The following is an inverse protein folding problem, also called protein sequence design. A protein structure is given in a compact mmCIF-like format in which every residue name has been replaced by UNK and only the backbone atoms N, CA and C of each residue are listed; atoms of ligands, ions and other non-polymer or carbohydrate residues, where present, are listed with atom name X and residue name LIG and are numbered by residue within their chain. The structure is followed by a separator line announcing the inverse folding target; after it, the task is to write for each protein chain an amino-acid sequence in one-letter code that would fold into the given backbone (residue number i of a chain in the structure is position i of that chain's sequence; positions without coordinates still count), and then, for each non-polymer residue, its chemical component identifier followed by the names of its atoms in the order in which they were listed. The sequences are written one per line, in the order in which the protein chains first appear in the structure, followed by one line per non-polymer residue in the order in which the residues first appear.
data_IF_924708595602
#
_entry.id   IF_924708595602
#
_cell.length_a   1.000
_cell.length_b   1.000
_cell.length_c   1.000
_cell.angle_alpha   90.00
_cell.angle_beta   90.00
_cell.angle_gamma   90.00
#
_symmetry.space_group_name_H-M   'P 1'
#
loop_
_entity.id
_entity.type
_entity.pdbx_description
1 polymer ?
#
# COMPACT_ATOMS: atom_id res chain seq x y z
N UNK A 1 -25.85 42.53 -10.66
CA UNK A 1 -25.28 41.83 -10.56
C UNK A 1 -25.89 40.58 -10.59
N UNK A 2 -26.41 39.90 -11.99
CA UNK A 2 -27.38 38.18 -11.60
C UNK A 2 -26.67 37.53 -10.88
N UNK A 3 -27.30 36.72 -9.89
CA UNK A 3 -26.69 36.08 -8.92
C UNK A 3 -26.33 34.19 -9.96
N UNK A 4 -26.95 34.35 -11.52
CA UNK A 4 -26.36 33.27 -12.25
C UNK A 4 -25.10 33.05 -12.67
N UNK A 5 -24.34 34.20 -12.46
CA UNK A 5 -22.96 34.22 -13.32
C UNK A 5 -21.89 33.44 -12.43
N UNK A 6 -22.57 33.00 -10.77
CA UNK A 6 -21.67 31.89 -10.28
C UNK A 6 -22.14 30.54 -10.43
N UNK A 7 -23.61 29.96 -11.12
CA UNK A 7 -23.79 28.70 -10.83
C UNK A 7 -23.27 28.04 -11.27
N UNK A 8 -22.21 26.90 -10.95
CA UNK A 8 -21.60 25.96 -11.87
C UNK A 8 -22.15 25.08 -12.50
N UNK A 9 -23.23 25.46 -13.23
CA UNK A 9 -23.85 24.05 -13.91
C UNK A 9 -25.36 24.65 -14.72
N UNK A 10 -25.01 24.55 -15.97
CA UNK A 10 -26.11 24.65 -17.47
C UNK A 10 -27.40 24.96 -16.74
N UNK A 11 -27.94 26.13 -16.61
CA UNK A 11 -29.41 26.81 -16.00
C UNK A 11 -29.73 27.61 -16.50
N UNK A 12 -31.20 27.57 -16.74
CA UNK A 12 -31.98 28.50 -17.52
C UNK A 12 -33.14 29.11 -16.86
N UNK A 13 -33.22 30.28 -16.66
CA UNK A 13 -34.44 30.73 -16.30
C UNK A 13 -35.42 30.88 -17.61
N UNK A 14 -36.93 30.40 -17.84
CA UNK A 14 -37.54 30.11 -18.85
C UNK A 14 -39.34 30.76 -18.53
N UNK A 15 -39.95 30.98 -19.65
CA UNK A 15 -40.86 31.15 -18.97
C UNK A 15 -42.11 30.00 -19.37
N UNK A 16 -42.99 30.25 -19.63
CA UNK A 16 -44.80 29.28 -19.71
C UNK A 16 -44.08 28.59 -21.21
N UNK A 17 -43.97 29.53 -22.29
CA UNK A 17 -43.79 29.49 -23.74
C UNK A 17 -42.15 28.85 -23.67
N UNK A 18 -41.07 28.58 -22.38
CA UNK A 18 -39.98 28.26 -23.04
C UNK A 18 -39.25 29.28 -23.31
N UNK A 19 -39.56 30.87 -23.10
CA UNK A 19 -38.47 31.69 -24.05
C UNK A 19 -37.29 31.72 -22.79
N UNK A 20 -35.88 31.72 -23.05
CA UNK A 20 -35.05 32.20 -22.39
C UNK A 20 -35.15 33.33 -21.72
N UNK A 21 -35.42 33.89 -20.53
CA UNK A 21 -35.24 34.99 -19.70
C UNK A 21 -33.74 35.71 -19.40
N UNK A 22 -33.39 34.23 -18.69
CA UNK A 22 -31.67 34.08 -18.22
C UNK A 22 -31.43 33.11 -18.01
N UNK A 23 -29.82 32.77 -18.23
CA UNK A 23 -29.13 31.95 -18.68
C UNK A 23 -27.56 32.31 -17.52
N UNK A 24 -27.30 30.31 -16.86
CA UNK A 24 -25.49 30.61 -16.64
C UNK A 24 -24.77 30.91 -17.24
N UNK A 25 -23.32 31.20 -17.23
CA UNK A 25 -22.26 31.64 -17.81
C UNK A 25 -21.92 29.97 -18.50
N UNK A 26 -21.84 28.99 -17.27
CA UNK A 26 -22.20 27.35 -18.18
C UNK A 26 -22.79 27.19 -19.33
N UNK A 27 -24.08 27.81 -19.63
CA UNK A 27 -24.99 27.65 -20.43
C UNK A 27 -24.38 28.30 -21.78
N UNK A 28 -24.00 29.16 -21.50
CA UNK A 28 -23.38 30.44 -23.01
C UNK A 28 -22.36 29.60 -23.25
N UNK A 29 -21.21 28.91 -22.47
CA UNK A 29 -20.20 27.97 -23.18
C UNK A 29 -20.88 26.98 -23.77
N UNK A 30 -21.54 25.97 -23.42
CA UNK A 30 -22.36 24.70 -23.69
C UNK A 30 -23.20 24.96 -24.78
N UNK A 31 -23.96 26.13 -24.80
CA UNK A 31 -24.91 25.65 -25.38
C UNK A 31 -24.98 26.98 -26.96
N UNK A 32 -25.49 26.88 -28.33
CA UNK A 32 -25.63 28.17 -28.71
C UNK A 32 -26.65 29.11 -28.05
N UNK A 33 -26.72 30.17 -28.59
CA UNK A 33 -27.62 31.42 -28.28
C UNK A 33 -28.76 31.50 -28.79
N UNK A 34 -29.92 30.90 -27.98
CA UNK A 34 -30.89 30.85 -28.63
C UNK A 34 -32.04 31.35 -27.61
N UNK A 35 -32.89 31.79 -28.38
CA UNK A 35 -33.96 32.88 -27.84
C UNK A 35 -35.21 32.11 -27.19
N UNK A 36 -34.98 30.55 -27.68
CA UNK A 36 -36.31 29.40 -26.66
C UNK A 36 -35.05 27.85 -26.53
N UNK A 37 -35.90 27.58 -25.15
CA UNK A 37 -35.12 26.55 -24.97
C UNK A 37 -35.34 25.20 -25.36
N UNK A 38 -36.43 25.43 -26.27
CA UNK A 38 -36.72 24.07 -27.04
C UNK A 38 -35.76 23.70 -28.57
N UNK A 39 -35.10 25.18 -29.07
CA UNK A 39 -34.08 25.07 -30.14
C UNK A 39 -32.93 24.83 -29.51
N UNK A 40 -32.63 24.10 -28.27
CA UNK A 40 -31.59 23.76 -27.95
C UNK A 40 -31.86 22.04 -27.85
N UNK A 41 -32.81 21.51 -27.64
CA UNK A 41 -33.18 20.86 -27.63
C UNK A 41 -33.40 20.08 -29.29
N UNK A 42 -33.17 18.55 -29.63
CA UNK A 42 -33.35 17.86 -30.67
C UNK A 42 -34.47 17.87 -30.89
N UNK A 43 -34.80 17.95 -32.00
CA UNK A 43 -36.31 17.82 -32.90
C UNK A 43 -37.04 17.16 -32.67
N UNK A 44 -36.58 15.54 -31.93
CA UNK A 44 -37.15 13.99 -31.95
C UNK A 44 -37.51 14.34 -30.00
N UNK A 45 -36.71 15.14 -29.53
CA UNK A 45 -36.89 14.89 -28.26
C UNK A 45 -37.84 16.34 -27.84
N UNK A 46 -37.86 17.17 -28.80
CA UNK A 46 -39.36 18.51 -28.55
C UNK A 46 -40.09 18.17 -28.01
N UNK A 47 -40.91 16.99 -28.74
CA UNK A 47 -42.36 16.66 -27.62
C UNK A 47 -42.20 16.33 -26.54
N UNK A 48 -41.67 15.27 -25.99
CA UNK A 48 -41.36 15.23 -25.03
C UNK A 48 -40.70 16.37 -24.08
N UNK A 49 -39.73 17.07 -24.37
CA UNK A 49 -39.76 18.30 -23.43
C UNK A 49 -40.65 19.16 -23.37
N UNK A 50 -41.89 19.75 -24.30
CA UNK A 50 -43.04 20.22 -23.74
C UNK A 50 -43.87 18.91 -23.34
N UNK A 51 -44.09 18.41 -23.18
CA UNK A 51 -45.20 17.35 -22.49
C UNK A 51 -44.79 17.19 -21.17
N UNK A 52 -43.43 16.83 -20.94
CA UNK A 52 -42.81 17.10 -19.41
C UNK A 52 -42.47 17.90 -18.88
N UNK A 53 -41.83 19.23 -19.05
CA UNK A 53 -41.42 20.16 -18.81
C UNK A 53 -42.75 21.01 -18.27
N UNK A 54 -43.89 21.46 -19.02
CA UNK A 54 -44.96 22.11 -18.79
C UNK A 54 -45.69 21.10 -17.75
N UNK A 55 -45.78 20.25 -17.08
CA UNK A 55 -46.34 19.69 -16.22
C UNK A 55 -46.46 20.48 -14.71
N UNK A 56 -47.45 21.03 -14.79
CA UNK A 56 -47.49 22.03 -13.59
C UNK A 56 -48.26 20.88 -12.51
N UNK A 57 -48.43 21.40 -11.05
CA UNK A 57 -48.94 20.34 -9.62
C UNK A 57 -50.11 19.87 -10.16
N UNK A 58 -50.79 20.78 -10.56
CA UNK A 58 -52.61 20.67 -10.77
C UNK A 58 -53.07 19.52 -12.14
N UNK A 59 -52.05 19.68 -12.91
CA UNK A 59 -52.62 18.87 -13.93
C UNK A 59 -51.95 17.08 -13.60
N UNK A 60 -51.55 16.85 -12.88
CA UNK A 60 -50.88 15.47 -12.14
C UNK A 60 -51.43 14.16 -11.98
N UNK A 61 -53.09 15.02 -11.64
CA UNK A 61 -53.89 13.67 -11.04
C UNK A 61 -54.82 12.95 -12.44
N UNK A 62 -54.83 13.54 -13.89
CA UNK A 62 -55.58 12.88 -15.11
C UNK A 62 -54.09 11.48 -15.94
N UNK A 63 -52.72 11.85 -15.48
CA UNK A 63 -52.20 10.34 -16.14
C UNK A 63 -51.70 9.92 -15.19
N UNK A 64 -52.88 8.77 -14.21
CA UNK A 64 -52.63 8.02 -13.66
C UNK A 64 -53.46 6.20 -14.11
N UNK A 65 -53.06 6.03 -15.14
CA UNK A 65 -52.89 4.63 -15.71
C UNK A 65 -51.91 3.95 -16.17
N UNK A 66 -51.47 2.68 -15.21
CA UNK A 66 -50.47 1.72 -15.48
C UNK A 66 -48.99 2.23 -15.76
N UNK A 67 -48.87 2.13 -14.51
CA UNK A 67 -47.12 1.37 -14.60
C UNK A 67 -47.14 1.38 -12.76
N UNK A 68 -47.01 0.35 -12.12
CA UNK A 68 -46.46 0.54 -10.60
C UNK A 68 -44.93 -0.12 -10.45
N UNK A 69 -44.37 1.21 -9.88
CA UNK A 69 -42.62 1.37 -9.53
C UNK A 69 -42.46 2.05 -8.82
N UNK A 70 -42.54 1.44 -7.55
CA UNK A 70 -41.56 2.44 -6.41
C UNK A 70 -42.09 3.94 -5.74
N UNK A 71 -42.63 3.56 -4.73
CA UNK A 71 -42.76 4.14 -3.52
C UNK A 71 -41.49 4.67 -2.95
N UNK A 72 -40.77 5.29 -3.09
CA UNK A 72 -39.97 5.96 -2.06
C UNK A 72 -39.70 7.41 -2.24
N UNK A 73 -40.69 8.78 -2.35
CA UNK A 73 -40.67 10.04 -1.74
C UNK A 73 -41.13 10.83 -1.12
N UNK A 74 -41.72 11.31 0.28
CA UNK A 74 -42.15 11.96 0.81
C UNK A 74 -41.67 12.26 1.98
N UNK A 75 -40.78 13.57 1.70
CA UNK A 75 -40.59 14.82 2.38
C UNK A 75 -41.66 15.59 1.93
N UNK A 76 -42.61 15.53 2.73
CA UNK A 76 -43.64 17.07 2.88
C UNK A 76 -42.64 18.67 2.65
N UNK A 77 -42.25 18.93 1.76
CA UNK A 77 -42.34 20.42 2.40
C UNK A 77 -43.32 21.06 1.11
N UNK A 78 -43.52 22.06 0.98
CA UNK A 78 -44.58 23.00 0.36
C UNK A 78 -44.05 23.37 -1.04
N UNK A 79 -43.05 23.11 -1.20
CA UNK A 79 -42.56 23.46 -2.66
C UNK A 79 -42.91 22.60 -3.86
N UNK A 80 -42.95 23.15 -5.07
CA UNK A 80 -43.32 22.91 -6.14
C UNK A 80 -42.82 21.42 -6.63
N UNK A 81 -43.38 20.44 -7.11
CA UNK A 81 -42.66 19.05 -8.01
C UNK A 81 -41.56 19.54 -8.97
N UNK A 82 -40.30 18.98 -8.60
CA UNK A 82 -39.58 19.42 -9.60
C UNK A 82 -39.65 17.92 -10.50
N UNK A 83 -39.87 18.32 -11.96
CA UNK A 83 -40.11 17.69 -12.98
C UNK A 83 -38.75 17.29 -13.94
N UNK A 84 -38.51 16.20 -13.56
CA UNK A 84 -37.29 15.68 -14.73
C UNK A 84 -37.70 14.78 -15.92
N UNK A 85 -36.73 14.94 -16.84
CA UNK A 85 -36.52 14.40 -18.23
C UNK A 85 -35.53 14.61 -18.63
N UNK A 86 -35.40 12.99 -19.47
CA UNK A 86 -34.15 12.43 -20.42
C UNK A 86 -34.15 13.81 -21.42
N UNK A 87 -33.20 14.34 -22.00
CA UNK A 87 -33.62 14.64 -23.27
C UNK A 87 -32.13 14.60 -24.44
N UNK A 88 -31.93 14.61 -25.40
CA UNK A 88 -30.98 14.98 -26.34
C UNK A 88 -30.84 16.27 -26.83
N UNK A 89 -30.07 17.18 -26.78
CA UNK A 89 -29.63 18.51 -26.83
C UNK A 89 -28.09 18.94 -27.79
N UNK A 90 -28.24 19.70 -28.82
CA UNK A 90 -27.49 20.44 -29.42
C UNK A 90 -26.51 21.21 -28.82
N UNK A 91 -25.41 20.49 -28.54
CA UNK A 91 -24.57 21.44 -27.86
C UNK A 91 -23.53 21.95 -28.71
N UNK A 92 -22.55 23.09 -28.49
CA UNK A 92 -21.56 23.34 -29.55
C UNK A 92 -20.66 22.24 -29.75
N UNK A 93 -19.96 21.60 -29.07
CA UNK A 93 -19.29 20.53 -29.37
C UNK A 93 -19.98 19.01 -29.78
N UNK A 94 -20.66 18.98 -29.79
CA UNK A 94 -21.49 17.80 -30.17
C UNK A 94 -23.05 18.09 -30.35
N UNK A 95 -23.57 17.42 -31.49
CA UNK A 95 -24.82 18.06 -32.27
C UNK A 95 -25.94 16.87 -31.58
N UNK A 96 -25.11 15.64 -30.86
CA UNK A 96 -26.09 15.03 -30.05
C UNK A 96 -25.74 14.08 -28.90
N UNK A 97 -26.35 14.80 -27.62
CA UNK A 97 -25.53 14.66 -26.41
C UNK A 97 -27.10 14.51 -25.18
N UNK A 98 -26.87 13.68 -24.16
CA UNK A 98 -28.01 13.18 -23.64
C UNK A 98 -27.70 14.19 -22.26
N UNK A 99 -28.42 14.91 -22.33
CA UNK A 99 -29.19 15.56 -20.57
C UNK A 99 -30.13 14.96 -19.65
N UNK A 100 -29.87 14.76 -18.49
CA UNK A 100 -31.10 14.99 -17.70
C UNK A 100 -31.14 16.52 -17.48
N UNK A 101 -32.92 16.54 -18.26
CA UNK A 101 -33.33 18.48 -17.18
C UNK A 101 -34.02 18.04 -16.28
N UNK A 102 -33.78 19.28 -15.47
CA UNK A 102 -34.64 19.21 -14.15
C UNK A 102 -35.46 20.58 -13.93
N UNK A 103 -36.67 21.14 -14.46
CA UNK A 103 -37.59 21.99 -14.35
C UNK A 103 -38.61 22.41 -12.81
N UNK A 104 -37.98 23.42 -12.12
CA UNK A 104 -39.00 23.64 -11.02
C UNK A 104 -39.91 24.86 -11.59
N UNK A 105 -41.17 25.03 -11.50
CA UNK A 105 -41.80 26.58 -11.54
C UNK A 105 -41.65 27.28 -10.41
N UNK A 106 -41.80 28.31 -10.49
CA UNK A 106 -41.88 29.14 -9.27
C UNK A 106 -43.15 30.67 -10.51
N UNK A 107 -44.32 30.25 -9.68
CA UNK A 107 -45.15 31.08 -10.65
C UNK A 107 -44.93 30.65 -11.89
N UNK A 108 -44.56 31.79 -12.64
CA UNK A 108 -44.39 31.73 -14.74
C UNK A 108 -43.21 31.70 -14.75
N UNK A 109 -42.26 31.09 -13.93
CA UNK A 109 -41.33 31.57 -14.13
C UNK A 109 -40.66 30.13 -13.81
N UNK A 110 -40.05 29.21 -14.48
CA UNK A 110 -39.61 27.77 -14.79
C UNK A 110 -37.79 27.91 -14.85
N UNK A 111 -36.79 27.31 -13.56
CA UNK A 111 -36.04 27.31 -13.26
C UNK A 111 -35.55 25.96 -13.82
N UNK A 112 -34.77 26.28 -14.68
CA UNK A 112 -34.47 24.65 -14.98
C UNK A 112 -32.55 24.67 -15.39
N UNK A 113 -32.77 22.66 -15.03
CA UNK A 113 -30.94 22.67 -14.37
C UNK A 113 -30.64 21.57 -16.17
N UNK A 114 -29.45 21.43 -16.52
CA UNK A 114 -29.22 20.43 -17.52
C UNK A 114 -28.11 20.00 -17.13
N UNK A 115 -28.62 18.71 -16.71
CA UNK A 115 -26.91 17.72 -15.96
C UNK A 115 -26.41 16.78 -17.59
N UNK A 116 -25.00 16.77 -17.93
CA UNK A 116 -24.44 16.20 -19.25
C UNK A 116 -24.52 14.42 -18.45
N UNK A 117 -25.15 13.57 -19.07
CA UNK A 117 -25.22 12.13 -18.22
C UNK A 117 -23.46 11.39 -18.45
N UNK A 118 -22.52 12.43 -19.37
CA UNK A 118 -21.05 11.74 -19.16
C UNK A 118 -20.11 12.49 -18.33
N UNK A 119 -20.14 12.98 -17.85
CA UNK A 119 -19.35 13.87 -16.59
C UNK A 119 -18.54 13.00 -15.32
N UNK A 120 -19.63 11.91 -15.03
CA UNK A 120 -19.53 11.40 -13.67
C UNK A 120 -18.49 10.64 -13.93
N UNK A 121 -17.90 9.94 -15.25
CA UNK A 121 -17.39 8.49 -15.35
C UNK A 121 -15.64 9.36 -15.56
N UNK A 122 -15.87 10.26 -16.21
CA UNK A 122 -13.99 11.13 -16.77
C UNK A 122 -13.46 11.23 -14.50
N UNK A 123 -14.28 11.87 -14.02
CA UNK A 123 -13.69 12.47 -12.74
C UNK A 123 -13.74 10.89 -11.73
N UNK A 124 -14.51 9.94 -12.00
CA UNK A 124 -14.13 8.31 -11.39
C UNK A 124 -12.75 7.81 -12.18
N UNK A 125 -12.65 8.15 -13.12
CA UNK A 125 -11.42 7.31 -14.07
C UNK A 125 -10.15 8.37 -13.29
N UNK A 126 -10.03 9.41 -13.52
CA UNK A 126 -9.09 10.58 -12.90
C UNK A 126 -8.51 10.01 -11.53
N UNK A 127 -9.66 9.90 -10.66
CA UNK A 127 -9.28 9.99 -9.04
C UNK A 127 -9.07 8.22 -9.01
N UNK A 128 -9.04 7.44 -9.72
CA UNK A 128 -8.70 6.38 -10.17
C UNK A 128 -7.21 5.88 -10.39
N UNK A 129 -7.37 6.66 -11.53
CA UNK A 129 -5.79 6.41 -12.23
C UNK A 129 -4.47 7.46 -11.27
N UNK A 130 -5.23 8.51 -10.54
CA UNK A 130 -4.30 9.16 -9.13
C UNK A 130 -3.53 8.09 -8.22
N UNK A 131 -5.19 7.66 -7.73
CA UNK A 131 -4.93 6.11 -6.66
C UNK A 131 -3.79 5.03 -7.13
N UNK A 132 -4.38 4.86 -8.36
CA UNK A 132 -3.47 3.97 -8.93
C UNK A 132 -1.48 4.19 -8.60
N UNK A 133 -1.65 5.35 -9.20
CA UNK A 133 0.19 6.47 -9.28
C UNK A 133 0.03 6.24 -8.02
N UNK A 134 -0.57 6.72 -7.08
CA UNK A 134 -0.55 7.15 -5.38
C UNK A 134 0.30 5.06 -5.07
N UNK A 135 -0.64 4.99 -5.45
CA UNK A 135 -0.31 2.97 -4.75
C UNK A 135 0.97 2.82 -5.27
N UNK A 136 1.45 2.75 -6.80
CA UNK A 136 2.66 2.15 -6.89
C UNK A 136 3.92 3.08 -6.47
N UNK A 137 3.42 4.38 -6.04
CA UNK A 137 4.47 5.11 -5.63
C UNK A 137 5.12 4.91 -4.19
N UNK A 138 3.68 5.00 -3.19
CA UNK A 138 3.96 4.13 -2.14
C UNK A 138 4.16 3.18 -1.99
N UNK A 139 3.81 1.72 -2.95
CA UNK A 139 4.50 0.83 -3.35
C UNK A 139 6.20 0.53 -3.37
N UNK A 140 6.58 1.08 -4.04
CA UNK A 140 8.22 1.76 -4.47
C UNK A 140 8.77 2.64 -2.70
N UNK A 141 7.80 3.37 -2.46
CA UNK A 141 8.45 3.64 -0.95
C UNK A 141 8.18 2.60 0.06
N UNK A 142 7.48 1.83 0.21
CA UNK A 142 7.44 0.78 1.53
C UNK A 142 8.38 -0.19 0.66
N UNK A 143 8.86 -0.50 -0.56
CA UNK A 143 9.81 -1.44 -0.55
C UNK A 143 11.27 -1.05 -0.52
N UNK A 144 11.17 0.11 -0.66
CA UNK A 144 12.72 0.77 0.26
C UNK A 144 13.02 1.00 1.69
N UNK A 145 11.63 0.93 2.21
CA UNK A 145 11.73 0.80 3.90
C UNK A 145 11.89 -0.48 4.07
N UNK A 146 10.91 -1.52 3.45
CA UNK A 146 11.65 -2.58 3.58
C UNK A 146 13.07 -3.34 3.42
N UNK A 147 13.72 -2.45 2.26
CA UNK A 147 15.05 -3.44 2.19
C UNK A 147 15.71 -2.64 2.89
N UNK A 148 15.64 -1.28 3.58
CA UNK A 148 16.66 -0.79 4.60
C UNK A 148 16.19 -1.32 5.94
N UNK A 149 14.94 -1.60 6.32
CA UNK A 149 14.44 -2.37 7.66
C UNK A 149 15.36 -3.75 7.44
N UNK A 150 15.29 -4.59 6.62
CA UNK A 150 15.60 -6.12 6.01
C UNK A 150 17.54 -5.60 6.68
N UNK A 151 18.35 -4.66 5.73
CA UNK A 151 19.64 -4.35 6.21
C UNK A 151 19.81 -4.24 7.43
N UNK A 152 18.99 -3.30 7.89
CA UNK A 152 18.75 -2.95 9.84
C UNK A 152 18.52 -4.48 10.69
N UNK A 153 17.92 -5.10 10.09
CA UNK A 153 17.66 -6.14 11.19
C UNK A 153 19.00 -7.15 10.62
N UNK A 154 19.41 -7.45 9.58
CA UNK A 154 20.78 -8.37 9.22
C UNK A 154 21.98 -7.82 10.10
N UNK A 155 22.26 -6.55 9.98
CA UNK A 155 22.98 -6.00 11.07
C UNK A 155 22.77 -6.53 12.45
N UNK A 156 21.83 -6.13 12.81
CA UNK A 156 21.50 -6.26 14.80
C UNK A 156 21.73 -7.48 14.56
N UNK A 157 21.30 -8.50 13.51
CA UNK A 157 21.88 -9.86 13.74
C UNK A 157 22.89 -10.10 14.18
N UNK A 158 23.61 -9.49 13.00
CA UNK A 158 25.63 -9.67 13.48
C UNK A 158 25.93 -8.87 14.45
N UNK A 159 25.29 -8.02 14.84
CA UNK A 159 25.70 -7.73 16.44
C UNK A 159 25.10 -8.29 17.35
N UNK A 160 23.94 -8.76 17.57
CA UNK A 160 23.81 -9.70 18.39
C UNK A 160 24.01 -11.41 18.58
N UNK A 161 24.64 -11.46 17.41
CA UNK A 161 25.67 -12.75 17.50
C UNK A 161 27.24 -12.40 18.39
N UNK A 162 27.51 -13.02 18.78
CA UNK A 162 29.04 -12.84 19.19
C UNK A 162 29.51 -13.82 18.48
N UNK A 163 29.60 -12.56 16.95
CA UNK A 163 30.57 -13.57 15.71
C UNK A 163 30.97 -12.67 14.70
N UNK A 164 32.54 -12.43 14.84
CA UNK A 164 33.01 -11.70 14.06
C UNK A 164 33.63 -11.93 12.73
N UNK A 165 33.59 -11.44 11.97
CA UNK A 165 33.98 -12.06 10.74
C UNK A 165 35.61 -11.59 10.67
N UNK A 166 36.37 -12.42 10.45
CA UNK A 166 37.66 -11.74 10.39
C UNK A 166 38.11 -11.97 8.89
N UNK A 167 37.70 -13.14 8.22
CA UNK A 167 37.83 -12.86 6.27
C UNK A 167 36.61 -13.40 5.86
N UNK A 168 36.65 -13.45 4.29
CA UNK A 168 35.45 -14.03 3.68
C UNK A 168 35.37 -15.55 4.47
N UNK A 169 36.49 -16.31 4.20
CA UNK A 169 36.59 -17.89 4.81
C UNK A 169 36.70 -18.59 6.48
N UNK A 170 37.16 -17.52 7.32
CA UNK A 170 37.70 -17.51 8.76
C UNK A 170 36.65 -16.66 9.44
N UNK A 171 35.61 -17.28 10.87
CA UNK A 171 34.79 -16.71 11.67
C UNK A 171 35.22 -16.74 12.92
N UNK A 172 35.46 -15.36 13.63
CA UNK A 172 35.74 -15.67 15.32
C UNK A 172 34.51 -15.50 16.49
N UNK A 173 34.51 -16.28 17.05
CA UNK A 173 33.16 -16.63 17.71
C UNK A 173 33.73 -16.30 19.41
N UNK A 174 33.78 -15.19 20.23
CA UNK A 174 33.73 -15.09 21.85
C UNK A 174 32.77 -15.78 22.32
N UNK A 175 33.32 -16.47 23.48
CA UNK A 175 32.30 -17.12 24.53
C UNK A 175 32.86 -16.22 25.76
N UNK A 176 31.77 -15.62 26.64
CA UNK A 176 31.40 -15.47 27.72
C UNK A 176 30.91 -15.89 28.83
N UNK A 177 31.61 -15.99 30.16
CA UNK A 177 30.58 -16.15 31.26
C UNK A 177 30.96 -18.17 31.35
N UNK A 178 29.92 -18.79 31.68
CA UNK A 178 29.95 -19.91 32.18
C UNK A 178 29.70 -20.91 30.56
N UNK A 179 30.70 -21.81 30.69
CA UNK A 179 30.24 -22.92 29.45
C UNK A 179 29.01 -24.00 29.85
N UNK A 180 28.14 -23.42 29.70
CA UNK A 180 27.07 -24.23 30.57
C UNK A 180 25.69 -24.84 29.09
N UNK A 181 24.74 -25.44 29.73
CA UNK A 181 24.08 -25.89 28.52
C UNK A 181 23.25 -24.57 27.71
N UNK A 182 23.11 -23.60 28.93
CA UNK A 182 22.19 -22.71 28.18
C UNK A 182 22.93 -21.88 27.23
N UNK A 183 24.14 -21.12 27.34
CA UNK A 183 25.31 -20.73 26.71
C UNK A 183 25.36 -21.40 25.38
N UNK A 184 25.27 -22.91 25.35
CA UNK A 184 25.66 -23.29 24.25
C UNK A 184 24.54 -23.44 23.31
N UNK A 185 23.24 -23.77 23.85
CA UNK A 185 21.65 -23.44 22.94
C UNK A 185 21.81 -21.98 22.65
N UNK A 186 21.77 -20.87 22.98
CA UNK A 186 21.74 -19.55 22.84
C UNK A 186 22.38 -19.37 21.31
N UNK A 187 23.86 -19.86 21.70
CA UNK A 187 25.14 -19.56 20.07
C UNK A 187 24.84 -20.54 19.18
N UNK A 188 24.17 -21.64 19.49
CA UNK A 188 23.65 -22.94 18.44
C UNK A 188 22.73 -22.31 17.82
N UNK A 189 21.72 -22.05 17.73
CA UNK A 189 20.67 -21.40 17.01
C UNK A 189 21.23 -19.91 16.29
N UNK A 190 21.73 -19.18 16.96
CA UNK A 190 22.68 -18.41 16.15
C UNK A 190 24.00 -18.47 14.92
N UNK A 191 24.94 -19.05 15.63
CA UNK A 191 25.78 -19.16 15.16
C UNK A 191 25.44 -20.56 13.96
N UNK A 192 24.05 -21.61 13.89
CA UNK A 192 24.37 -22.16 12.60
C UNK A 192 23.62 -21.46 11.40
N UNK A 193 23.13 -20.58 12.14
CA UNK A 193 22.21 -19.66 10.77
C UNK A 193 23.14 -18.61 9.77
N UNK A 194 24.22 -18.38 11.12
CA UNK A 194 25.53 -17.51 9.95
C UNK A 194 26.45 -17.89 9.54
N UNK A 195 26.94 -19.34 9.73
CA UNK A 195 27.64 -20.34 9.13
C UNK A 195 27.19 -20.84 7.72
N UNK A 196 25.84 -20.99 7.83
CA UNK A 196 24.91 -21.44 6.45
C UNK A 196 25.43 -20.19 5.65
N UNK A 197 24.79 -19.28 6.09
CA UNK A 197 24.96 -17.51 5.12
C UNK A 197 26.57 -17.13 4.51
N UNK A 198 27.35 -17.66 5.01
CA UNK A 198 28.75 -16.97 5.10
C UNK A 198 29.63 -17.82 4.27
N UNK A 199 29.42 -19.16 3.80
CA UNK A 199 30.47 -19.67 3.14
C UNK A 199 32.28 -20.09 4.08
N UNK A 200 31.91 -19.86 5.36
CA UNK A 200 33.10 -19.85 6.27
C UNK A 200 33.41 -21.63 5.83
N UNK A 201 35.03 -21.52 5.98
CA UNK A 201 35.40 -22.75 6.18
C UNK A 201 36.18 -22.90 7.45
N UNK A 202 36.36 -22.03 8.29
CA UNK A 202 37.17 -22.05 9.11
C UNK A 202 36.37 -21.33 10.47
N UNK A 203 36.15 -21.87 12.02
CA UNK A 203 35.57 -21.22 12.95
C UNK A 203 36.82 -21.03 13.96
N UNK A 204 36.42 -20.11 14.61
CA UNK A 204 37.67 -20.04 15.63
C UNK A 204 36.99 -19.71 17.44
N UNK A 205 37.22 -19.86 18.16
CA UNK A 205 36.33 -20.05 19.25
C UNK A 205 37.33 -19.65 20.28
N UNK A 206 36.80 -18.20 20.84
CA UNK A 206 37.66 -17.69 22.31
C UNK A 206 37.17 -17.96 23.55
N UNK A 207 37.76 -18.86 23.89
CA UNK A 207 37.14 -19.16 25.22
C UNK A 207 37.52 -17.78 26.25
N UNK A 208 38.67 -17.23 26.14
CA UNK A 208 39.26 -16.01 26.82
C UNK A 208 38.43 -15.49 27.82
N UNK A 209 37.30 -15.31 27.22
CA UNK A 209 35.96 -14.85 28.04
C UNK A 209 35.22 -15.60 29.41
N UNK A 210 35.72 -16.93 29.13
CA UNK A 210 34.85 -17.65 29.91
C UNK A 210 35.84 -17.73 31.11
N UNK A 211 34.89 -18.81 32.23
CA UNK A 211 35.50 -18.76 33.49
C UNK A 211 35.32 -20.34 33.96
N UNK A 212 33.93 -20.74 33.99
CA UNK A 212 34.11 -22.34 34.78
C UNK A 212 33.45 -23.03 33.39
N UNK A 213 33.67 -24.38 33.21
CA UNK A 213 33.11 -25.47 31.86
C UNK A 213 32.38 -26.48 32.71
N UNK A 214 30.81 -26.61 32.55
CA UNK A 214 30.35 -27.55 33.09
C UNK A 214 30.62 -28.80 32.65
N UNK A 215 30.41 -29.82 32.84
CA UNK A 215 30.14 -31.37 32.79
C UNK A 215 29.42 -31.10 31.51
N UNK A 216 27.89 -30.78 31.27
CA UNK A 216 26.92 -30.61 30.79
C UNK A 216 27.03 -29.99 29.52
N UNK A 217 27.80 -28.32 29.96
CA UNK A 217 28.16 -27.90 28.64
C UNK A 217 29.36 -27.76 27.96
N UNK A 218 29.99 -29.19 28.42
CA UNK A 218 31.12 -29.74 27.59
C UNK A 218 30.63 -30.46 26.96
N UNK A 219 29.80 -31.50 27.12
CA UNK A 219 28.92 -32.79 26.24
C UNK A 219 28.13 -31.90 25.12
N UNK A 220 27.43 -30.65 25.89
CA UNK A 220 27.06 -29.73 24.77
C UNK A 220 27.42 -28.76 23.09
N UNK A 221 28.90 -28.64 23.92
CA UNK A 221 29.47 -28.47 22.88
C UNK A 221 30.49 -28.62 22.12
N UNK A 222 30.31 -30.25 22.38
CA UNK A 222 30.80 -31.38 21.76
C UNK A 222 29.85 -31.25 20.66
N UNK A 223 28.75 -31.90 20.51
CA UNK A 223 27.80 -32.08 20.11
C UNK A 223 27.36 -30.68 18.80
N UNK A 224 27.39 -29.43 18.89
CA UNK A 224 27.67 -28.36 18.42
C UNK A 224 28.71 -28.05 17.64
N UNK A 225 30.12 -28.61 18.28
CA UNK A 225 31.42 -28.74 17.41
C UNK A 225 31.33 -29.57 16.26
N UNK A 226 30.62 -30.73 16.51
CA UNK A 226 30.16 -31.75 15.50
C UNK A 226 29.27 -31.78 14.33
N UNK A 227 28.15 -30.76 14.60
CA UNK A 227 27.10 -29.60 13.46
C UNK A 227 28.30 -29.10 12.83
N UNK A 228 29.03 -28.45 13.17
CA UNK A 228 30.20 -27.67 11.77
C UNK A 228 30.93 -28.35 11.46
N UNK A 229 31.28 -29.58 11.58
CA UNK A 229 32.13 -30.76 11.35
C UNK A 229 31.41 -31.24 9.73
N UNK A 230 30.90 -31.68 10.21
CA UNK A 230 29.65 -32.33 9.31
C UNK A 230 29.18 -31.37 8.28
N UNK A 231 29.25 -30.07 7.84
CA UNK A 231 29.20 -28.89 7.65
C UNK A 231 30.18 -28.57 6.83
N UNK A 232 31.43 -29.37 6.98
CA UNK A 232 32.84 -29.14 6.29
C UNK A 232 33.61 -27.88 6.81
N UNK A 233 33.03 -27.65 7.80
CA UNK A 233 34.08 -26.36 8.55
C UNK A 233 34.72 -26.92 9.68
N UNK A 234 36.01 -26.48 9.73
CA UNK A 234 37.00 -26.68 10.89
C UNK A 234 37.16 -26.09 11.97
N UNK A 235 37.06 -26.13 13.08
CA UNK A 235 36.83 -25.73 14.32
C UNK A 235 37.93 -25.43 15.07
N UNK A 236 38.53 -24.34 15.91
CA UNK A 236 39.41 -23.79 16.34
C UNK A 236 39.32 -23.59 17.69
N UNK A 237 39.53 -23.88 18.98
CA UNK A 237 39.68 -23.09 19.91
C UNK A 237 40.99 -22.56 20.63
N UNK A 238 40.71 -21.39 20.79
CA UNK A 238 41.80 -19.96 21.42
C UNK A 238 41.48 -19.40 23.14
N UNK A 239 42.55 -19.21 23.51
CA UNK A 239 42.07 -18.27 24.29
C UNK A 239 41.74 -19.17 25.58
N UNK A 240 42.34 -20.10 25.58
CA UNK A 240 42.30 -21.33 26.93
C UNK A 240 42.96 -21.23 28.21
N UNK A 241 42.34 -20.74 29.29
CA UNK A 241 43.07 -20.61 30.54
C UNK A 241 43.36 -22.13 31.01
N UNK A 242 44.62 -21.96 32.03
CA UNK A 242 44.98 -23.17 32.94
C UNK A 242 44.05 -23.88 33.50
N UNK A 243 42.90 -23.21 33.97
CA UNK A 243 42.08 -24.16 34.90
C UNK A 243 41.09 -24.77 34.02
N UNK A 244 40.92 -24.30 32.54
CA UNK A 244 40.08 -25.06 31.83
C UNK A 244 40.28 -26.50 30.92
N UNK A 245 42.03 -26.08 31.21
CA UNK A 245 42.37 -27.82 30.79
C UNK A 245 42.59 -28.73 32.23
N UNK A 246 42.19 -28.41 33.18
CA UNK A 246 41.72 -29.43 34.17
C UNK A 246 40.38 -29.74 34.01
N UNK A 247 39.66 -28.93 33.69
CA UNK A 247 37.75 -29.48 33.20
C UNK A 247 37.79 -30.38 32.43
N UNK A 248 38.94 -30.03 31.70
CA UNK A 248 38.81 -31.27 30.06
C UNK A 248 39.70 -32.47 30.22
N UNK A 249 40.27 -33.00 31.62
CA UNK A 249 40.90 -34.21 31.88
C UNK A 249 40.28 -35.17 32.17
N UNK A 250 40.15 -35.83 31.28
CA UNK A 250 39.23 -37.20 30.75
C UNK A 250 38.29 -36.92 29.80
N UNK A 251 37.64 -35.29 29.24
CA UNK A 251 36.74 -34.65 28.33
C UNK A 251 37.15 -34.17 27.03
N UNK A 252 36.52 -34.48 26.33
CA UNK A 252 37.20 -33.90 25.14
C UNK A 252 36.24 -33.59 24.42
N UNK A 253 36.11 -32.00 23.86
CA UNK A 253 35.11 -31.42 23.20
C UNK A 253 34.92 -32.20 21.30
N UNK A 254 35.99 -33.40 21.18
CA UNK A 254 35.66 -33.96 20.12
C UNK A 254 37.49 -34.08 19.50
N UNK A 255 37.53 -35.26 18.44
CA UNK A 255 39.15 -35.44 18.10
C UNK A 255 39.11 -34.39 16.65
N UNK A 256 38.62 -33.77 16.36
CA UNK A 256 38.44 -32.73 15.45
C UNK A 256 39.01 -31.43 15.73
N UNK A 257 38.90 -31.19 16.72
CA UNK A 257 39.19 -29.51 17.11
C UNK A 257 40.75 -29.73 17.60
N UNK A 258 41.22 -28.96 17.00
CA UNK A 258 42.07 -27.82 17.13
C UNK A 258 42.39 -26.92 18.77
N UNK A 259 43.28 -27.24 18.93
CA UNK A 259 43.71 -26.31 20.34
C UNK A 259 44.63 -25.47 20.05
N UNK A 260 44.66 -24.05 20.40
CA UNK A 260 45.66 -23.39 19.76
C UNK A 260 46.17 -22.28 20.96
N UNK A 261 47.32 -21.93 20.86
CA UNK A 261 47.23 -20.99 22.34
C UNK A 261 46.86 -19.30 21.68
N UNK A 262 47.33 -18.67 20.81
CA UNK A 262 46.95 -17.81 20.31
C UNK A 262 46.48 -17.44 18.58
N UNK A 263 45.81 -16.45 18.06
CA UNK A 263 45.53 -16.28 17.15
C UNK A 263 46.49 -15.99 15.86
N UNK A 264 47.69 -15.40 16.08
CA UNK A 264 48.90 -15.80 15.35
C UNK A 264 49.48 -16.73 14.55
N UNK A 265 49.21 -17.78 15.48
CA UNK A 265 49.72 -19.01 14.78
C UNK A 265 48.54 -19.71 13.74
N UNK A 266 47.61 -18.95 13.75
CA UNK A 266 46.59 -19.38 12.72
C UNK A 266 47.14 -18.53 11.15
N UNK A 267 47.46 -17.21 11.12
CA UNK A 267 47.55 -16.58 10.54
C UNK A 267 49.19 -17.20 9.71
N UNK A 268 50.14 -17.76 10.06
CA UNK A 268 51.30 -18.95 9.83
C UNK A 268 50.84 -19.72 9.15
N UNK A 269 49.44 -20.58 9.48
CA UNK A 269 49.49 -21.67 8.80
C UNK A 269 49.01 -21.37 7.40
N UNK A 270 47.87 -20.45 7.76
CA UNK A 270 47.61 -19.69 6.11
C UNK A 270 48.67 -19.50 5.00
N UNK A 271 49.69 -19.01 5.55
CA UNK A 271 50.63 -18.91 4.55
C UNK A 271 51.54 -19.59 3.64
N UNK A 272 51.23 -20.90 4.09
CA UNK A 272 52.29 -22.24 3.84
C UNK A 272 51.30 -22.79 2.75
N UNK A 273 50.00 -22.85 2.61
CA UNK A 273 49.09 -23.30 1.46
C UNK A 273 48.70 -22.36 0.69
N UNK A 274 49.68 -21.42 -0.11
CA UNK A 274 49.19 -20.85 -1.14
C UNK A 274 49.88 -21.28 -2.55
#
# INVERSE_FOLDING_TARGET
MSMLEYVPIPYFLVDTEFNILEWSQQSGHLFKPSANFLDLVDVFSQEKARKFLSLRQKDSRELSVDEPHDEQTLVQSRGQAIQKVELVMQTNDSPYSLFECLIQWDSDIGHLVCIRQDERIQELTNLVQDHRKRLADTDFELLEQKERLEKSLQKIKQLSASFIKLSSKVGLIPLFGDLDTALVAENTSILQNCAHEGNYTTLLFDFGGLDILTTEGIQAFAGFMQSFYLMGITCYIIGMKPHHTASLKNRTFGEQIIYMNNLSEIIAVNKNVS
#
